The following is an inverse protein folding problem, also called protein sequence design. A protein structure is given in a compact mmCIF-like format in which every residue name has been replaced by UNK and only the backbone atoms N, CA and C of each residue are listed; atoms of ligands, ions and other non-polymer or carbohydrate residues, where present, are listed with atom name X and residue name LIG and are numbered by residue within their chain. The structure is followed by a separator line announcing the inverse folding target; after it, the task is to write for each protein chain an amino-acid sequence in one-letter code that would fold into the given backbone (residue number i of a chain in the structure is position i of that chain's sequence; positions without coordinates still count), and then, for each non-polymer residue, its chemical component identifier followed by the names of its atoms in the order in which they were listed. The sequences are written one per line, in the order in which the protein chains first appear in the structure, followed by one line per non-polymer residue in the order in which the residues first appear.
data_IF_233359653297
#
_entry.id   IF_233359653297
#
_cell.length_a   1.000
_cell.length_b   1.000
_cell.length_c   1.000
_cell.angle_alpha   90.00
_cell.angle_beta   90.00
_cell.angle_gamma   90.00
#
_symmetry.space_group_name_H-M   'P 1'
#
loop_
_entity.id
_entity.type
_entity.pdbx_description
1 polymer ?
#
# COMPACT_ATOMS: atom_id res chain seq x y z
N UNK A 1 -16.79 13.03 5.81
CA UNK A 1 -15.58 12.09 5.53
C UNK A 1 -16.14 11.18 6.01
N UNK A 2 -16.66 10.91 7.11
CA UNK A 2 -16.95 9.66 8.13
C UNK A 2 -18.20 9.07 7.37
N UNK A 3 -18.69 9.71 7.05
CA UNK A 3 -20.12 8.82 5.81
C UNK A 3 -19.95 8.10 4.81
N UNK A 4 -18.71 8.89 3.92
CA UNK A 4 -18.61 7.89 2.72
C UNK A 4 -17.54 6.62 2.89
N UNK A 5 -16.82 6.48 4.53
CA UNK A 5 -15.89 5.35 4.59
C UNK A 5 -17.33 4.77 4.90
N UNK A 6 -18.25 4.60 5.65
CA UNK A 6 -19.29 3.40 6.28
C UNK A 6 -19.56 3.04 4.76
N UNK A 7 -19.94 3.75 3.60
CA UNK A 7 -20.56 3.38 2.69
C UNK A 7 -19.98 2.45 2.06
N UNK A 8 -18.34 2.51 0.97
CA UNK A 8 -17.95 1.49 0.90
C UNK A 8 -17.31 0.48 1.98
N UNK A 9 -16.99 0.80 3.26
CA UNK A 9 -16.68 -0.27 4.23
C UNK A 9 -18.59 -1.49 4.21
N UNK A 10 -19.10 -1.07 3.92
CA UNK A 10 -20.51 -1.66 3.94
C UNK A 10 -20.57 -2.59 2.77
N UNK A 11 -20.12 -2.14 1.36
CA UNK A 11 -20.32 -2.44 0.41
C UNK A 11 -19.27 -3.67 0.01
N UNK A 12 -18.64 -3.36 0.66
CA UNK A 12 -16.86 -4.31 0.83
C UNK A 12 -17.24 -5.65 1.74
N UNK A 13 -17.81 -5.71 2.90
CA UNK A 13 -18.22 -6.17 3.70
C UNK A 13 -19.49 -7.35 3.39
N UNK A 14 -20.50 -6.66 2.70
CA UNK A 14 -21.61 -7.82 2.02
C UNK A 14 -21.01 -9.11 1.60
N UNK A 15 -19.92 -8.80 0.27
CA UNK A 15 -19.12 -9.57 -0.11
C UNK A 15 -18.59 -10.71 0.62
N UNK A 16 -18.51 -11.01 1.34
CA UNK A 16 -17.96 -11.30 2.86
C UNK A 16 -18.32 -12.32 3.72
N UNK A 17 -17.94 -13.23 3.95
CA UNK A 17 -18.79 -14.66 4.51
C UNK A 17 -19.51 -14.63 5.73
N UNK A 18 -20.21 -15.63 6.54
CA UNK A 18 -21.08 -15.62 7.99
C UNK A 18 -19.85 -14.95 9.33
N UNK A 19 -20.93 -13.97 10.24
CA UNK A 19 -20.55 -13.26 10.74
C UNK A 19 -19.48 -13.27 12.07
N UNK A 20 -18.46 -14.30 12.06
CA UNK A 20 -17.36 -14.48 11.88
C UNK A 20 -16.01 -13.49 11.40
N UNK A 21 -16.52 -13.89 10.10
CA UNK A 21 -16.03 -13.16 8.98
C UNK A 21 -15.71 -11.63 8.84
N UNK A 22 -17.30 -11.52 9.62
CA UNK A 22 -17.21 -9.65 9.81
C UNK A 22 -16.75 -9.03 10.72
N UNK A 23 -16.49 -9.70 11.96
CA UNK A 23 -15.78 -9.37 13.02
C UNK A 23 -14.06 -9.04 12.20
N UNK A 24 -13.85 -9.93 12.00
CA UNK A 24 -12.25 -10.48 11.04
C UNK A 24 -11.76 -9.46 10.13
N UNK A 25 -12.95 -9.10 9.54
CA UNK A 25 -13.19 -8.30 8.42
C UNK A 25 -12.45 -7.29 8.59
N UNK A 26 -13.41 -6.69 9.87
CA UNK A 26 -13.43 -5.38 10.14
C UNK A 26 -11.72 -4.98 10.86
N UNK A 27 -11.42 -5.91 11.86
CA UNK A 27 -10.08 -5.55 11.89
C UNK A 27 -8.63 -5.47 10.88
N UNK A 28 -9.25 -5.98 10.25
CA UNK A 28 -8.10 -6.12 8.71
C UNK A 28 -8.53 -5.34 8.01
N UNK A 29 -9.58 -4.38 8.00
CA UNK A 29 -9.75 -3.07 7.18
C UNK A 29 -9.21 -2.14 8.03
N UNK A 30 -9.70 -2.03 9.46
CA UNK A 30 -8.98 -0.93 10.87
C UNK A 30 -7.22 -1.19 10.29
N UNK A 31 -6.37 -2.27 10.39
CA UNK A 31 -5.55 -2.80 9.98
C UNK A 31 -5.22 -1.60 8.56
N UNK A 32 -5.59 -1.87 7.77
CA UNK A 32 -4.92 -1.53 6.51
C UNK A 32 -5.41 0.19 6.44
N UNK A 33 -6.29 0.73 7.12
CA UNK A 33 -6.85 1.75 6.97
C UNK A 33 -5.76 2.67 7.87
N UNK A 34 -5.12 2.39 9.16
CA UNK A 34 -3.88 2.75 9.65
C UNK A 34 -2.85 2.91 8.77
N UNK A 35 -2.34 1.59 8.48
CA UNK A 35 -1.43 1.39 7.66
C UNK A 35 -1.40 2.50 6.51
N UNK A 36 -2.23 2.97 5.19
CA UNK A 36 -2.39 3.59 4.36
C UNK A 36 -2.26 4.61 5.46
N UNK A 37 -2.35 5.17 6.46
CA UNK A 37 -2.73 6.45 7.26
C UNK A 37 -0.98 6.98 7.38
N UNK A 38 -0.59 6.04 8.08
CA UNK A 38 0.87 6.37 8.52
C UNK A 38 1.85 6.13 7.06
N UNK A 39 1.92 5.66 6.28
CA UNK A 39 2.56 5.48 4.77
C UNK A 39 2.67 7.03 4.71
N UNK A 40 1.43 7.44 4.32
CA UNK A 40 1.38 9.07 3.65
C UNK A 40 1.46 9.93 4.67
N UNK A 41 1.61 10.00 5.91
CA UNK A 41 2.38 10.56 7.17
C UNK A 41 4.19 10.35 7.05
N UNK A 42 4.16 9.16 6.41
CA UNK A 42 5.92 8.68 6.77
C UNK A 42 5.89 8.66 8.09
N UNK A 43 5.50 8.13 8.78
CA UNK A 43 5.57 7.77 10.50
C UNK A 43 6.26 6.20 10.45
N UNK A 44 7.34 6.71 10.78
CA UNK A 44 8.72 6.00 9.82
C UNK A 44 8.35 4.82 11.77
N UNK A 45 8.10 5.64 12.88
CA UNK A 45 8.05 4.53 13.59
C UNK A 45 6.43 3.32 13.68
N UNK A 46 5.81 3.72 13.28
CA UNK A 46 4.36 3.01 13.21
C UNK A 46 4.88 1.83 11.83
N UNK A 47 5.20 2.28 10.70
CA UNK A 47 6.00 1.19 9.99
C UNK A 47 6.98 0.05 10.24
N UNK A 48 7.82 0.89 11.11
CA UNK A 48 8.74 0.00 12.05
C UNK A 48 7.69 -0.96 13.26
N UNK A 49 7.29 -0.28 13.19
CA UNK A 49 6.19 -1.34 14.37
C UNK A 49 5.54 -2.47 13.72
N UNK A 50 4.86 -2.46 12.38
CA UNK A 50 3.94 -3.13 11.63
C UNK A 50 4.73 -4.19 10.97
N UNK A 51 5.82 -3.94 10.34
CA UNK A 51 6.63 -5.26 9.87
C UNK A 51 7.16 -5.63 10.58
N UNK A 52 7.49 -7.09 10.04
CA UNK A 52 8.17 -7.84 10.77
C UNK A 52 9.56 -7.41 11.05
N UNK A 53 10.97 -7.91 11.29
CA UNK A 53 11.90 -7.37 11.72
C UNK A 53 12.80 -8.23 10.44
N UNK A 54 12.35 -9.42 10.00
CA UNK A 54 13.19 -10.03 8.72
C UNK A 54 11.85 -9.88 7.56
N UNK A 55 11.05 -8.75 7.81
CA UNK A 55 10.47 -8.63 6.45
C UNK A 55 11.48 -7.89 4.85
N UNK A 56 11.13 -8.67 3.90
CA UNK A 56 11.53 -8.28 2.49
C UNK A 56 10.66 -7.31 2.01
N UNK A 57 10.71 -6.20 1.41
CA UNK A 57 10.24 -4.89 0.87
C UNK A 57 10.24 -4.90 -0.60
N UNK A 58 9.37 -5.20 -1.10
CA UNK A 58 9.58 -4.90 -2.41
C UNK A 58 8.68 -3.29 -2.91
N UNK A 59 9.14 -2.26 -3.60
CA UNK A 59 8.96 -1.27 -4.25
C UNK A 59 9.15 -1.46 -5.34
N UNK A 60 7.95 -1.26 -6.74
CA UNK A 60 7.85 -0.78 -8.08
C UNK A 60 7.85 0.75 -8.40
N UNK A 61 8.28 1.07 -8.96
CA UNK A 61 8.35 2.40 -10.16
C UNK A 61 8.40 1.94 -11.67
N UNK A 62 7.45 3.04 -12.20
CA UNK A 62 7.30 2.66 -13.73
C UNK A 62 8.22 4.04 -13.92
N UNK A 63 8.99 3.73 -14.85
CA UNK A 63 10.29 4.86 -15.67
C UNK A 63 9.66 5.07 -17.01
N UNK A 64 9.09 6.68 -17.05
CA UNK A 64 9.17 6.87 -18.60
C UNK A 64 9.97 7.40 -18.92
N UNK A 65 10.31 6.88 -20.12
CA UNK A 65 11.43 7.65 -20.89
C UNK A 65 10.95 8.18 -22.25
N UNK A 66 11.64 9.25 -22.78
CA UNK A 66 11.27 9.61 -23.88
C UNK A 66 12.70 9.28 -25.19
N UNK A 67 12.32 8.42 -26.38
CA UNK A 67 13.11 8.09 -26.93
C UNK A 67 13.09 8.67 -28.63
N UNK A 68 14.26 9.34 -28.50
CA UNK A 68 14.10 9.70 -30.11
C UNK A 68 14.03 11.39 -30.34
N UNK A 69 14.76 12.01 -30.76
CA UNK A 69 14.60 13.90 -31.29
C UNK A 69 13.50 14.06 -32.35
N UNK A 70 13.19 13.44 -33.13
CA UNK A 70 11.75 14.44 -33.73
C UNK A 70 9.85 13.00 -33.81
N UNK A 71 10.59 12.09 -33.49
CA UNK A 71 9.62 11.70 -33.69
C UNK A 71 9.63 10.27 -32.40
N UNK A 72 9.18 11.17 -31.11
CA UNK A 72 9.42 10.43 -30.36
C UNK A 72 8.42 10.03 -29.45
N UNK A 73 8.49 8.25 -29.76
CA UNK A 73 7.90 7.44 -28.71
C UNK A 73 8.01 7.23 -26.76
N UNK A 74 7.13 7.24 -26.44
CA UNK A 74 6.98 7.19 -24.76
C UNK A 74 7.02 6.26 -24.75
N UNK A 75 8.07 5.33 -23.87
CA UNK A 75 8.47 4.19 -23.51
C UNK A 75 8.39 4.03 -22.12
N UNK A 76 7.53 3.29 -21.19
CA UNK A 76 7.15 2.94 -20.33
C UNK A 76 7.85 1.72 -19.61
N UNK A 77 9.10 1.67 -18.60
CA UNK A 77 9.43 0.74 -18.05
C UNK A 77 9.43 0.51 -16.24
N UNK A 78 8.69 -0.60 -16.05
CA UNK A 78 8.44 -0.97 -14.36
C UNK A 78 9.68 -1.73 -13.83
N UNK A 79 10.25 -0.80 -12.95
CA UNK A 79 11.72 -1.12 -12.22
C UNK A 79 11.27 -1.79 -10.65
N UNK A 80 11.65 -2.77 -10.59
CA UNK A 80 11.21 -2.86 -8.92
C UNK A 80 12.81 -3.39 -8.28
N UNK A 81 12.79 -2.84 -6.63
CA UNK A 81 13.95 -2.72 -6.02
C UNK A 81 13.35 -3.29 -4.60
N UNK A 82 14.48 -4.11 -4.02
CA UNK A 82 13.80 -5.24 -3.18
C UNK A 82 15.44 -4.67 -2.07
N UNK A 83 14.61 -4.49 -0.94
CA UNK A 83 15.34 -3.72 0.56
C UNK A 83 14.80 -4.68 1.40
N UNK A 84 15.50 -4.72 2.43
CA UNK A 84 15.02 -5.14 3.42
C UNK A 84 14.67 -4.23 4.12
N UNK A 85 13.36 -4.64 5.73
CA UNK A 85 13.08 -3.73 6.80
C UNK A 85 14.17 -2.38 6.62
N UNK A 86 15.01 -2.76 7.37
CA UNK A 86 16.13 -1.81 7.86
C UNK A 86 16.50 -0.52 6.91
N UNK A 87 16.71 -1.19 5.51
CA UNK A 87 17.30 -0.75 3.90
C UNK A 87 16.11 0.49 3.65
N UNK A 88 14.72 -0.24 3.87
CA UNK A 88 13.27 0.40 3.62
C UNK A 88 13.45 2.07 4.61
N UNK A 89 13.62 1.73 5.80
CA UNK A 89 13.27 2.98 6.97
C UNK A 89 14.52 3.75 6.74
N UNK A 90 15.40 3.48 5.81
CA UNK A 90 16.57 4.71 6.25
C UNK A 90 16.72 5.47 4.79
N UNK A 91 15.46 5.12 3.79
CA UNK A 91 14.96 6.25 2.82
C UNK A 91 14.40 7.37 2.93
#
# INVERSE_FOLDING_TARGET
FRLALDAHMAESMERCGGVVDKERQMIIMQYIERFRTAYNQRDINFINQIFSGDALIITGKVVTSRTGNDNAKWTQKVTYTKQSKQQYLRN
#
